data_IF_461836855092
#
_entry.id   IF_461836855092
#
_cell.length_a   1.000
_cell.length_b   1.000
_cell.length_c   1.000
_cell.angle_alpha   90.00
_cell.angle_beta   90.00
_cell.angle_gamma   90.00
#
_symmetry.space_group_name_H-M   'P 1'
#
loop_
_entity.id
_entity.type
_entity.pdbx_description
1 polymer ?
#
# COMPACT_ATOMS: atom_id res chain seq x y z
N UNK A 1 -10.87 6.09 -30.18
CA UNK A 1 -10.59 5.36 -29.13
C UNK A 1 -10.15 3.72 -29.85
N UNK A 2 -8.80 3.63 -28.97
CA UNK A 2 -8.22 2.88 -29.77
C UNK A 2 -9.23 1.48 -30.00
N UNK A 3 -8.98 0.58 -31.06
CA UNK A 3 -10.24 -1.01 -30.45
C UNK A 3 -9.68 -1.83 -29.81
N UNK A 4 -8.15 -1.62 -29.67
CA UNK A 4 -7.26 -2.89 -28.64
C UNK A 4 -7.28 -2.55 -27.62
N UNK A 5 -8.50 -2.75 -26.60
CA UNK A 5 -8.50 -2.50 -25.12
C UNK A 5 -9.29 -4.65 -24.60
N UNK A 6 -8.19 -4.19 -23.32
CA UNK A 6 -7.96 -5.75 -22.50
C UNK A 6 -8.41 -5.31 -21.38
N UNK A 7 -9.26 -6.37 -20.59
CA UNK A 7 -9.89 -6.35 -19.20
C UNK A 7 -8.97 -6.92 -18.70
N UNK A 8 -8.44 -6.78 -17.57
CA UNK A 8 -7.67 -7.32 -16.16
C UNK A 8 -8.75 -7.42 -15.15
N UNK A 9 -9.19 -8.56 -14.72
CA UNK A 9 -10.03 -9.17 -13.86
C UNK A 9 -9.39 -9.41 -12.43
N UNK A 10 -9.24 -9.23 -10.90
CA UNK A 10 -8.66 -9.69 -10.03
C UNK A 10 -7.63 -9.25 -9.95
N UNK A 11 -7.08 -7.42 -10.40
CA UNK A 11 -5.93 -7.09 -10.12
C UNK A 11 -6.02 -6.68 -8.74
N UNK A 12 -4.46 -6.54 -8.12
CA UNK A 12 -4.91 -6.20 -6.99
C UNK A 12 -4.48 -4.57 -6.45
N UNK A 13 -4.79 -3.88 -5.91
CA UNK A 13 -4.41 -2.58 -5.74
C UNK A 13 -3.40 -2.68 -4.77
N UNK A 14 -2.12 -1.77 -4.44
CA UNK A 14 -1.05 -1.73 -4.49
C UNK A 14 -0.88 -0.64 -3.17
N UNK A 15 -1.86 0.46 -3.22
CA UNK A 15 -1.65 1.80 -2.49
C UNK A 15 -2.28 1.76 -1.13
N UNK A 16 -3.02 1.06 -0.46
CA UNK A 16 -2.84 1.42 1.03
C UNK A 16 -3.49 -0.73 1.91
N UNK A 17 -3.20 -0.62 3.22
CA UNK A 17 -2.70 -2.18 3.53
C UNK A 17 -3.85 -2.73 3.27
N UNK A 18 -4.95 -2.59 2.56
CA UNK A 18 -6.28 -3.14 2.55
C UNK A 18 -5.83 -4.24 0.91
N UNK A 19 -4.95 -3.88 0.29
CA UNK A 19 -4.47 -4.75 -0.48
C UNK A 19 -5.34 -5.93 -1.60
N UNK A 20 -6.54 -4.24 -1.73
CA UNK A 20 -7.80 -5.14 -2.60
C UNK A 20 -7.63 -5.72 -3.83
N UNK A 21 -8.12 -7.40 -3.56
CA UNK A 21 -7.86 -7.97 -4.95
C UNK A 21 -8.99 -8.42 -5.98
N UNK A 22 -9.96 -7.34 -6.04
CA UNK A 22 -11.05 -7.41 -6.90
C UNK A 22 -11.22 -6.40 -8.04
N UNK A 23 -10.05 -5.67 -8.21
CA UNK A 23 -9.82 -4.57 -9.51
C UNK A 23 -10.35 -5.49 -10.66
N UNK A 24 -10.86 -4.50 -11.31
CA UNK A 24 -11.46 -4.75 -12.86
C UNK A 24 -10.78 -3.82 -13.78
N UNK A 25 -9.45 -3.92 -14.17
CA UNK A 25 -9.02 -2.52 -15.21
C UNK A 25 -9.14 -3.04 -16.66
N UNK A 26 -9.12 -1.62 -17.15
CA UNK A 26 -9.26 -1.36 -18.40
C UNK A 26 -7.58 -0.89 -19.06
N UNK A 27 -7.55 -1.85 -19.97
CA UNK A 27 -6.16 -1.40 -20.54
C UNK A 27 -5.91 -0.89 -22.10
N UNK A 28 -5.97 0.06 -22.06
CA UNK A 28 -5.41 0.55 -23.76
C UNK A 28 -4.30 0.11 -23.98
N UNK A 29 -4.07 -0.44 -25.16
CA UNK A 29 -2.82 -1.74 -25.46
C UNK A 29 -1.87 -0.70 -26.32
N UNK A 30 -2.39 0.00 -27.00
CA UNK A 30 -1.92 0.76 -28.25
C UNK A 30 -1.29 2.33 -27.06
N UNK A 31 -1.93 2.51 -26.54
CA UNK A 31 -1.47 3.75 -25.48
C UNK A 31 -0.86 3.18 -24.29
N UNK A 32 -0.32 2.13 -23.98
CA UNK A 32 -0.35 1.29 -22.92
C UNK A 32 -0.16 2.00 -21.79
N UNK A 33 -1.41 2.20 -21.51
CA UNK A 33 -2.32 2.58 -20.27
C UNK A 33 -3.32 1.96 -19.50
N UNK A 34 -3.36 1.84 -18.35
CA UNK A 34 -4.88 1.74 -17.88
C UNK A 34 -5.30 3.25 -17.96
N UNK A 35 -6.99 2.73 -18.62
CA UNK A 35 -7.90 3.69 -18.78
C UNK A 35 -9.29 3.93 -17.76
N UNK A 36 -9.49 2.54 -16.92
CA UNK A 36 -10.27 2.61 -15.81
C UNK A 36 -9.81 1.38 -14.64
N UNK A 37 -10.33 1.74 -14.16
CA UNK A 37 -9.89 1.10 -12.51
C UNK A 37 -11.97 0.45 -11.95
N UNK A 38 -12.25 -0.51 -11.98
CA UNK A 38 -13.44 -0.56 -12.14
C UNK A 38 -13.51 -1.30 -10.46
N UNK A 39 -13.93 -1.10 -9.05
CA UNK A 39 -13.82 -1.34 -7.78
C UNK A 39 -13.16 -0.59 -6.70
N UNK A 40 -11.97 0.06 -7.65
CA UNK A 40 -11.14 0.88 -7.59
C UNK A 40 -12.03 1.76 -6.34
N UNK A 41 -11.39 2.62 -4.95
CA UNK A 41 -11.90 3.51 -4.20
C UNK A 41 -11.13 4.85 -5.30
N UNK A 42 -11.18 6.20 -4.46
CA UNK A 42 -10.52 7.29 -5.07
C UNK A 42 -9.19 6.87 -4.70
N UNK A 43 -8.27 6.50 -4.14
CA UNK A 43 -7.11 6.13 -3.95
C UNK A 43 -6.42 5.34 -4.59
N UNK A 44 -6.96 4.29 -5.02
CA UNK A 44 -6.78 3.16 -5.76
C UNK A 44 -7.66 3.42 -7.74
N UNK A 45 -8.31 4.50 -7.85
CA UNK A 45 -8.19 5.33 -9.39
C UNK A 45 -7.07 6.17 -9.24
N UNK A 46 -6.78 6.99 -8.56
CA UNK A 46 -5.40 8.05 -8.79
C UNK A 46 -4.19 7.09 -8.66
N UNK A 47 -4.13 5.91 -8.46
CA UNK A 47 -3.07 5.37 -8.45
C UNK A 47 -3.07 3.84 -9.93
N UNK A 48 -4.10 3.63 -10.18
CA UNK A 48 -4.25 3.30 -11.45
C UNK A 48 -4.45 3.90 -13.08
N UNK A 49 -5.50 4.64 -13.06
CA UNK A 49 -5.92 5.27 -13.83
C UNK A 49 -5.33 6.69 -14.14
N UNK A 50 -5.09 7.86 -13.01
CA UNK A 50 -4.92 8.85 -12.86
C UNK A 50 -3.64 9.34 -12.74
N UNK A 51 -2.57 8.15 -12.53
CA UNK A 51 -0.65 8.57 -12.36
C UNK A 51 -0.78 8.79 -14.07
N UNK A 52 0.19 10.19 -13.77
CA UNK A 52 0.88 10.28 -15.71
C UNK A 52 2.38 9.70 -14.90
N UNK A 53 2.78 9.12 -16.20
CA UNK A 53 4.54 9.34 -16.18
C UNK A 53 5.23 10.45 -17.00
N UNK A 54 5.37 11.49 -16.33
CA UNK A 54 6.32 12.40 -16.77
C UNK A 54 7.44 12.26 -18.10
N UNK A 55 7.37 12.88 -19.29
CA UNK A 55 8.70 12.84 -19.75
C UNK A 55 9.90 13.23 -18.80
N UNK A 56 10.28 12.19 -18.18
CA UNK A 56 11.40 12.47 -16.93
C UNK A 56 12.58 11.12 -17.47
N UNK A 57 13.90 12.42 -17.11
CA UNK A 57 15.36 11.50 -17.78
C UNK A 57 15.24 10.05 -17.04
N UNK A 58 15.69 8.82 -17.58
CA UNK A 58 15.75 8.01 -16.46
C UNK A 58 16.53 7.63 -15.71
N UNK A 59 17.22 8.49 -15.44
CA UNK A 59 18.22 9.20 -14.41
C UNK A 59 18.84 10.41 -14.39
N UNK A 60 19.30 10.82 -13.51
CA UNK A 60 19.88 12.13 -13.15
C UNK A 60 21.48 12.11 -12.45
N UNK A 61 22.73 12.62 -12.53
CA UNK A 61 23.89 12.33 -11.65
C UNK A 61 23.82 14.17 -11.80
N UNK A 62 23.82 14.60 -10.53
CA UNK A 62 24.11 16.25 -10.64
C UNK A 62 23.15 17.19 -11.61
N UNK A 63 21.58 16.50 -11.23
CA UNK A 63 21.34 17.66 -12.49
C UNK A 63 21.27 17.53 -13.75
N UNK A 64 21.86 16.76 -14.26
CA UNK A 64 22.33 15.86 -15.92
C UNK A 64 22.14 14.87 -16.08
N UNK A 65 21.33 14.62 -17.12
CA UNK A 65 20.60 13.04 -17.60
C UNK A 65 21.68 12.40 -18.07
N UNK A 66 21.62 11.52 -17.83
CA UNK A 66 22.27 9.95 -18.06
C UNK A 66 21.87 9.06 -18.28
N UNK A 67 22.89 7.68 -18.84
CA UNK A 67 22.05 6.60 -19.31
C UNK A 67 21.71 5.71 -17.76
N UNK A 68 20.74 4.51 -17.93
CA UNK A 68 20.61 3.99 -16.62
C UNK A 68 21.69 3.32 -16.21
N UNK A 69 22.93 2.81 -16.98
CA UNK A 69 24.36 1.85 -16.89
C UNK A 69 25.55 3.12 -16.06
N UNK A 70 25.35 3.69 -16.46
CA UNK A 70 25.71 5.21 -15.74
C UNK A 70 25.59 5.70 -14.48
N UNK A 71 23.58 5.95 -14.43
CA UNK A 71 23.71 6.03 -12.98
C UNK A 71 23.32 4.58 -11.93
N UNK A 72 23.35 3.51 -12.15
CA UNK A 72 23.57 2.21 -11.78
C UNK A 72 25.13 2.37 -10.94
N UNK A 73 26.32 2.62 -11.82
CA UNK A 73 27.96 2.84 -11.36
C UNK A 73 27.94 3.53 -10.39
N UNK A 74 27.42 5.02 -10.68
CA UNK A 74 27.76 5.72 -9.83
C UNK A 74 27.07 5.36 -8.33
N UNK A 75 25.86 5.13 -8.17
CA UNK A 75 25.15 4.72 -7.12
C UNK A 75 25.63 3.50 -6.80
N UNK A 76 25.92 2.60 -7.38
CA UNK A 76 26.94 1.96 -6.44
C UNK A 76 28.45 1.98 -5.70
N UNK A 77 28.95 3.41 -6.98
CA UNK A 77 30.59 3.85 -6.34
C UNK A 77 29.94 4.30 -4.69
N UNK A 78 28.96 5.45 -5.05
CA UNK A 78 28.60 5.60 -3.84
C UNK A 78 28.26 5.49 -2.71
N UNK A 79 27.67 4.71 -2.82
CA UNK A 79 26.89 2.98 -1.67
C UNK A 79 28.43 2.58 -1.07
N UNK A 80 29.36 2.07 -2.13
CA UNK A 80 30.60 1.05 -1.63
C UNK A 80 31.32 2.25 -0.67
N UNK A 81 31.88 3.89 -1.03
CA UNK A 81 32.45 4.85 -0.43
C UNK A 81 31.98 5.59 0.75
N UNK A 82 30.87 4.92 0.82
CA UNK A 82 30.28 5.70 2.01
C UNK A 82 30.53 4.94 3.51
N UNK A 83 30.80 5.78 4.37
CA UNK A 83 30.95 5.53 5.88
C UNK A 83 29.68 4.73 6.75
N UNK A 84 28.90 5.38 6.25
CA UNK A 84 27.66 4.96 7.37
C UNK A 84 26.10 4.70 6.45
N UNK A 85 26.22 3.81 5.03
CA UNK A 85 24.97 4.36 4.27
C UNK A 85 23.71 3.28 4.75
N UNK A 86 22.61 4.15 4.17
CA UNK A 86 21.45 3.72 5.01
C UNK A 86 20.36 3.69 3.75
N UNK A 87 19.77 2.29 3.69
CA UNK A 87 18.65 2.30 2.71
C UNK A 87 17.13 2.13 3.53
N UNK A 88 16.38 2.98 3.09
CA UNK A 88 15.45 3.61 3.90
C UNK A 88 14.20 3.39 2.43
N UNK A 89 13.10 3.46 3.40
CA UNK A 89 11.61 3.44 2.58
C UNK A 89 10.89 1.62 2.54
N UNK A 90 10.88 1.22 1.24
CA UNK A 90 10.95 -0.27 0.43
C UNK A 90 9.11 -0.50 0.58
N UNK A 91 8.36 0.24 1.42
CA UNK A 91 6.76 -0.45 2.07
C UNK A 91 5.97 -0.18 0.47
N UNK A 92 6.21 0.39 -0.65
CA UNK A 92 6.08 0.33 -1.80
C UNK A 92 6.82 -0.31 -3.21
N UNK A 93 7.17 -1.22 -2.93
CA UNK A 93 7.81 -2.74 -3.59
C UNK A 93 7.74 -3.84 -3.30
N UNK A 94 8.13 -4.56 -4.11
CA UNK A 94 7.61 -6.37 -3.98
C UNK A 94 8.75 -6.62 -3.38
N UNK A 95 8.55 -7.98 -2.26
CA UNK A 95 9.70 -8.82 -1.67
C UNK A 95 10.63 -9.36 -1.96
N UNK A 96 10.85 -9.02 -3.42
CA UNK A 96 11.73 -9.64 -4.56
C UNK A 96 12.64 -8.42 -4.59
N UNK A 97 12.17 -7.35 -4.74
CA UNK A 97 12.44 -6.45 -4.43
C UNK A 97 13.59 -5.91 -3.34
N UNK A 98 12.64 -5.99 -1.86
CA UNK A 98 13.21 -5.88 -0.60
C UNK A 98 14.14 -7.18 -0.52
N UNK A 99 14.21 -8.00 -0.76
CA UNK A 99 15.31 -9.01 -0.27
C UNK A 99 16.39 -9.06 -1.18
N UNK A 100 16.43 -8.37 -2.42
CA UNK A 100 17.55 -7.47 -2.98
C UNK A 100 17.90 -6.45 -2.57
N UNK A 101 17.09 -5.76 -1.76
CA UNK A 101 17.87 -4.17 -1.21
C UNK A 101 18.35 -4.84 0.37
N UNK A 102 18.01 -5.89 0.86
CA UNK A 102 18.54 -6.62 1.96
C UNK A 102 19.86 -6.95 1.64
N UNK A 103 19.95 -7.51 0.87
CA UNK A 103 21.84 -8.64 0.38
C UNK A 103 22.46 -7.41 -0.01
N UNK A 104 22.04 -6.62 -0.77
CA UNK A 104 22.71 -5.16 -1.14
C UNK A 104 23.00 -4.56 0.12
N UNK A 105 22.60 -4.01 0.67
CA UNK A 105 22.84 -3.26 2.15
C UNK A 105 23.61 -4.22 3.06
N UNK A 106 23.32 -5.37 3.15
CA UNK A 106 24.83 -6.30 3.95
C UNK A 106 25.99 -6.09 3.49
N UNK A 107 26.43 -6.19 2.44
CA UNK A 107 27.28 -5.97 1.36
C UNK A 107 27.82 -5.06 1.12
N UNK A 108 27.16 -3.65 1.96
CA UNK A 108 27.72 -2.22 1.46
C UNK A 108 28.11 -2.03 3.73
N UNK A 109 27.65 -2.89 3.84
CA UNK A 109 27.56 -2.72 5.44
C UNK A 109 26.54 -1.71 5.88
N UNK A 110 25.94 -1.67 5.64
CA UNK A 110 24.90 -0.53 5.72
C UNK A 110 24.26 -0.85 6.92
N UNK A 111 22.53 -0.11 7.07
CA UNK A 111 21.55 -0.09 8.07
C UNK A 111 20.18 0.15 7.33
N UNK A 112 19.58 -0.51 7.08
CA UNK A 112 17.82 -1.06 6.09
C UNK A 112 16.48 -0.34 7.44
N UNK A 113 16.06 0.54 6.99
CA UNK A 113 15.05 0.34 7.58
C UNK A 113 13.93 0.85 6.41
N UNK A 114 12.61 0.83 7.13
CA UNK A 114 11.36 1.48 6.48
C UNK A 114 10.47 2.44 6.97
N UNK A 115 9.59 2.52 6.54
CA UNK A 115 8.52 3.45 6.51
C UNK A 115 7.86 3.13 7.97
N UNK A 116 7.81 1.90 8.25
CA UNK A 116 7.35 1.28 9.61
C UNK A 116 8.26 2.04 10.55
N UNK A 117 9.27 2.43 10.86
CA UNK A 117 10.03 3.43 11.94
C UNK A 117 9.11 4.40 12.34
N UNK A 118 8.69 5.18 10.95
CA UNK A 118 7.38 6.81 11.26
C UNK A 118 5.63 6.59 11.21
N UNK A 119 5.34 4.99 11.57
CA UNK A 119 4.57 4.61 11.21
C UNK A 119 3.92 3.78 12.02
N UNK A 120 3.89 2.24 12.59
CA UNK A 120 3.73 1.12 12.90
C UNK A 120 5.01 0.60 13.83
N UNK A 121 5.77 1.56 13.98
CA UNK A 121 7.13 1.32 14.74
C UNK A 121 7.01 0.89 16.18
N UNK A 122 6.50 1.91 16.54
CA UNK A 122 5.94 1.94 18.15
C UNK A 122 4.79 0.74 18.68
N UNK A 123 3.96 0.04 17.54
CA UNK A 123 3.58 -0.84 17.69
C UNK A 123 4.14 -2.08 17.59
N UNK A 124 5.16 -2.33 16.64
CA UNK A 124 6.07 -3.52 16.75
C UNK A 124 6.66 -3.71 18.37
N UNK A 125 7.15 -2.42 18.84
CA UNK A 125 7.79 -2.74 20.07
C UNK A 125 6.94 -3.17 21.16
N UNK A 126 5.79 -2.70 20.99
CA UNK A 126 4.64 -3.10 21.91
C UNK A 126 4.46 -4.92 21.60
N UNK A 127 4.03 -5.05 20.35
CA UNK A 127 4.61 -6.79 19.82
C UNK A 127 5.19 -7.49 20.33
N UNK A 128 6.63 -7.41 20.20
CA UNK A 128 7.98 -7.28 20.82
C UNK A 128 7.61 -7.59 22.65
N UNK A 129 7.51 -7.08 23.12
CA UNK A 129 6.97 -6.78 24.36
C UNK A 129 5.60 -7.25 25.28
N UNK A 130 4.37 -7.49 24.75
CA UNK A 130 3.54 -8.48 25.21
C UNK A 130 2.41 -9.30 24.50
N UNK A 131 3.41 -9.08 22.75
CA UNK A 131 2.59 -10.57 22.19
C UNK A 131 1.80 -9.17 21.03
N UNK A 132 1.13 -10.30 19.91
CA UNK A 132 -0.04 -10.10 19.07
C UNK A 132 -1.51 -10.58 19.05
N UNK A 133 -2.29 -10.03 19.45
CA UNK A 133 -3.44 -11.21 19.53
C UNK A 133 -4.26 -10.76 17.99
N UNK A 134 -4.14 -11.30 16.75
CA UNK A 134 -4.91 -10.92 15.60
C UNK A 134 -5.75 -11.71 14.90
N UNK A 135 -6.59 -11.49 13.71
CA UNK A 135 -7.25 -11.92 13.30
C UNK A 135 -7.57 -12.18 11.63
N UNK A 136 -8.02 -12.77 10.83
CA UNK A 136 -7.99 -12.31 9.74
C UNK A 136 -9.22 -11.35 8.97
N UNK A 137 -9.24 -10.73 8.21
CA UNK A 137 -9.84 -9.71 7.72
C UNK A 137 -11.58 -10.53 7.70
N UNK A 138 -11.06 -12.08 6.71
CA UNK A 138 -12.67 -12.52 7.14
C UNK A 138 -12.88 -13.37 8.43
N UNK A 139 -12.43 -13.42 9.23
CA UNK A 139 -12.90 -13.35 10.59
C UNK A 139 -14.08 -12.04 11.15
N UNK A 140 -13.23 -10.84 10.77
CA UNK A 140 -13.55 -9.73 11.14
C UNK A 140 -15.26 -10.23 10.21
N UNK A 141 -15.24 -9.59 9.29
CA UNK A 141 -16.27 -9.79 8.31
C UNK A 141 -17.47 -10.94 8.64
N UNK A 142 -17.00 -12.00 9.39
CA UNK A 142 -17.89 -13.65 9.51
C UNK A 142 -18.65 -13.43 10.67
N UNK A 143 -17.87 -12.55 11.77
CA UNK A 143 -18.14 -12.81 13.24
C UNK A 143 -18.47 -11.61 13.99
N UNK A 144 -17.28 -10.19 13.80
CA UNK A 144 -17.40 -9.08 14.05
C UNK A 144 -19.00 -8.66 14.63
N UNK A 145 -19.30 -8.54 15.66
CA UNK A 145 -20.48 -7.71 16.30
C UNK A 145 -19.87 -6.70 16.94
N UNK A 146 -18.72 -6.41 17.53
CA UNK A 146 -17.94 -4.89 17.92
C UNK A 146 -16.49 -4.59 17.15
N UNK A 147 -16.97 -3.37 15.97
CA UNK A 147 -15.65 -3.04 15.78
C UNK A 147 -14.94 -2.10 16.55
N UNK A 148 -14.06 -1.67 16.55
CA UNK A 148 -13.22 -0.10 17.18
C UNK A 148 -12.64 0.45 16.51
N UNK A 149 -12.32 1.41 15.69
CA UNK A 149 -11.52 1.99 15.48
C UNK A 149 -10.79 3.55 16.27
N UNK A 150 -9.35 2.79 16.65
CA UNK A 150 -8.85 3.73 17.61
C UNK A 150 -7.72 4.36 16.97
N UNK A 151 -7.81 5.86 17.02
CA UNK A 151 -7.09 6.87 16.37
C UNK A 151 -6.69 6.64 14.98
N UNK A 152 -7.85 6.13 14.36
CA UNK A 152 -7.98 6.52 12.68
C UNK A 152 -8.92 6.88 11.98
N UNK A 153 -8.95 6.84 10.94
CA UNK A 153 -9.83 7.35 9.87
C UNK A 153 -9.52 6.55 8.82
N UNK A 154 -10.36 5.65 8.57
CA UNK A 154 -10.27 4.11 7.70
C UNK A 154 -10.80 4.94 6.30
N UNK A 155 -12.49 5.73 6.32
CA UNK A 155 -13.25 6.52 5.30
C UNK A 155 -12.04 6.92 4.61
N UNK A 156 -10.89 7.49 5.07
CA UNK A 156 -9.90 8.27 3.94
C UNK A 156 -8.94 7.75 3.74
N UNK A 157 -8.45 7.19 5.02
CA UNK A 157 -6.52 6.60 4.49
C UNK A 157 -6.96 4.98 4.04
N UNK A 158 -8.14 3.85 4.55
CA UNK A 158 -8.58 2.60 4.08
C UNK A 158 -9.63 3.03 3.51
N UNK A 159 -10.11 3.48 2.19
CA UNK A 159 -11.39 3.78 1.84
C UNK A 159 -12.76 2.45 2.09
N UNK A 160 -11.99 1.68 1.15
CA UNK A 160 -12.74 -0.02 1.28
C UNK A 160 -12.32 -0.80 2.43
N UNK A 161 -11.95 -0.46 3.76
CA UNK A 161 -11.79 -1.17 4.76
C UNK A 161 -13.40 -1.34 5.37
N UNK A 162 -14.31 -0.62 5.25
CA UNK A 162 -15.67 -0.30 5.84
C UNK A 162 -16.83 -1.57 4.98
N UNK A 163 -16.39 -1.21 3.65
CA UNK A 163 -17.18 -2.00 3.21
C UNK A 163 -17.08 -3.39 2.54
N UNK A 164 -15.85 -3.37 2.22
CA UNK A 164 -15.14 -4.98 2.07
C UNK A 164 -15.17 -5.48 3.52
N UNK A 165 -14.77 -5.45 4.39
CA UNK A 165 -14.31 -6.08 5.21
C UNK A 165 -14.65 -5.75 6.68
N UNK A 166 -15.28 -4.69 6.98
CA UNK A 166 -15.58 -5.09 8.53
C UNK A 166 -17.12 -4.21 8.99
N UNK A 167 -17.52 -3.31 8.27
CA UNK A 167 -18.55 -2.60 8.63
C UNK A 167 -19.65 -3.06 8.09
N UNK A 168 -20.02 -3.26 7.02
CA UNK A 168 -21.08 -3.54 6.32
C UNK A 168 -21.31 -4.37 5.22
N UNK A 169 -19.89 -5.16 5.03
CA UNK A 169 -20.60 -6.94 4.95
C UNK A 169 -20.97 -7.32 5.17
N UNK A 170 -21.96 -8.40 5.03
CA UNK A 170 -23.12 -9.23 5.27
C UNK A 170 -22.01 -10.26 5.72
N UNK A 171 -21.65 -11.09 6.83
CA UNK A 171 -21.12 -12.53 7.26
C UNK A 171 -22.22 -13.51 7.43
N UNK A 172 -21.48 -14.76 7.89
CA UNK A 172 -21.83 -15.93 8.14
C UNK A 172 -22.38 -15.70 9.58
N UNK A 173 -22.03 -15.02 10.72
CA UNK A 173 -23.09 -14.63 11.91
C UNK A 173 -23.45 -13.17 11.88
N UNK A 174 -23.32 -12.55 11.17
CA UNK A 174 -23.74 -10.90 10.98
C UNK A 174 -24.38 -11.20 9.11
N UNK A 175 -25.64 -11.31 9.66
CA UNK A 175 -26.12 -11.83 8.19
C UNK A 175 -26.39 -10.16 8.00
N UNK A 176 -27.33 -9.22 8.49
CA UNK A 176 -28.07 -7.74 8.47
C UNK A 176 -26.22 -7.21 8.20
N UNK A 177 -25.63 -7.70 7.84
CA UNK A 177 -24.25 -6.43 8.10
C UNK A 177 -23.94 -5.65 8.95
N UNK A 178 -24.13 -3.88 8.66
CA UNK A 178 -24.06 -2.46 9.40
C UNK A 178 -24.95 -2.61 10.72
N UNK A 179 -25.87 -3.86 10.47
CA UNK A 179 -27.11 -3.91 11.61
C UNK A 179 -26.49 -4.43 12.81
N UNK A 180 -25.99 -5.77 12.68
CA UNK A 180 -25.45 -6.42 13.19
C UNK A 180 -24.26 -6.18 14.38
N UNK A 181 -23.90 -4.69 13.80
CA UNK A 181 -22.12 -4.39 14.33
C UNK A 181 -22.45 -2.86 15.25
N UNK A 182 -22.04 -3.03 16.01
CA UNK A 182 -21.82 -1.82 17.21
C UNK A 182 -20.09 -1.19 16.30
N UNK A 183 -20.10 -0.10 16.08
CA UNK A 183 -19.03 0.48 15.11
C UNK A 183 -18.84 1.60 16.57
N UNK A 184 -17.21 1.52 17.60
CA UNK A 184 -16.72 2.82 18.07
C UNK A 184 -15.82 3.11 17.38
N UNK A 185 -15.81 4.75 17.62
CA UNK A 185 -14.54 5.82 16.99
C UNK A 185 -14.13 6.16 18.24
N UNK A 186 -12.80 6.41 18.04
CA UNK A 186 -11.96 6.55 19.44
C UNK A 186 -11.13 7.78 18.74
N UNK A 187 -11.61 8.94 18.63
CA UNK A 187 -11.05 9.57 17.94
C UNK A 187 -10.85 11.13 18.61
N UNK A 188 -9.78 12.22 18.57
CA UNK A 188 -9.85 13.76 18.85
C UNK A 188 -10.34 15.19 18.13
N UNK A 189 -11.02 14.35 16.92
CA UNK A 189 -11.39 15.17 15.93
C UNK A 189 -13.01 14.05 15.58
N UNK A 190 -13.83 14.90 14.94
CA UNK A 190 -14.77 14.24 14.30
C UNK A 190 -13.91 13.80 12.50
N UNK A 191 -14.18 12.99 12.54
CA UNK A 191 -13.77 12.58 11.21
C UNK A 191 -14.80 12.15 10.26
N UNK A 192 -14.46 11.97 8.89
CA UNK A 192 -15.43 11.12 7.74
C UNK A 192 -15.91 9.92 8.07
N UNK A 193 -14.99 9.20 8.99
CA UNK A 193 -15.22 7.64 9.60
C UNK A 193 -16.22 7.98 10.51
N UNK A 194 -16.67 8.59 11.50
CA UNK A 194 -17.75 8.75 12.11
C UNK A 194 -19.02 8.14 12.08
N UNK A 195 -19.03 6.99 12.62
CA UNK A 195 -20.35 5.60 12.43
C UNK A 195 -21.83 6.92 12.24
#
# INVERSE_FOLDING_TARGET
MSENIKTVKNATCTFCGCVCDDMELTVDLDEKRITKAKKACVLGRAWFAEHTIGDWPVAMIDGKEVSKEEAIEEAAQTLVKAKFPITYGLSDTTCEAQRQAVAITDIIKGTIDTTTSVCHGPTGLAFQGVGESTMSLGEVKNRADLVIYWGGNPAEAHPRHFTRYAVTPKGMFTPNGRKDRTVVLVDIRKTPSTP
#
